data_IF_077322466741
#
_entry.id   IF_077322466741
#
_cell.length_a   1.000
_cell.length_b   1.000
_cell.length_c   1.000
_cell.angle_alpha   90.00
_cell.angle_beta   90.00
_cell.angle_gamma   90.00
#
_symmetry.space_group_name_H-M   'P 1'
#
loop_
_entity.id
_entity.type
_entity.pdbx_description
1 polymer ?
#
# COMPACT_ATOMS: atom_id res chain seq x y z
N UNK A 1 -31.50 15.98 11.06
CA UNK A 1 -30.34 16.53 11.95
C UNK A 1 -29.04 16.96 10.59
N UNK A 2 -28.86 18.12 10.21
CA UNK A 2 -28.40 18.62 9.14
C UNK A 2 -27.00 17.98 9.41
N UNK A 3 -27.18 17.73 7.72
CA UNK A 3 -25.32 16.50 7.30
C UNK A 3 -24.35 18.10 7.15
N UNK A 4 -23.63 18.33 8.04
CA UNK A 4 -22.48 19.38 7.69
C UNK A 4 -21.92 18.62 6.42
N UNK A 5 -21.36 19.30 5.38
CA UNK A 5 -21.09 18.29 4.38
C UNK A 5 -19.74 19.34 4.40
N UNK A 6 -18.62 18.25 4.61
CA UNK A 6 -16.89 18.56 4.94
C UNK A 6 -16.40 18.79 3.77
N UNK A 7 -16.43 18.66 2.69
CA UNK A 7 -16.12 19.23 1.52
C UNK A 7 -16.38 20.97 0.98
N UNK A 8 -16.18 21.60 1.93
CA UNK A 8 -16.37 23.30 2.07
C UNK A 8 -15.37 23.69 3.04
N UNK A 9 -13.90 23.71 3.38
CA UNK A 9 -13.40 24.51 3.85
C UNK A 9 -13.57 25.73 2.79
N UNK A 10 -14.33 26.33 2.36
CA UNK A 10 -14.35 27.94 1.67
C UNK A 10 -13.22 28.90 3.03
N UNK A 11 -12.44 28.99 2.08
CA UNK A 11 -11.59 30.34 2.83
C UNK A 11 -12.38 31.35 2.59
N UNK A 12 -12.89 31.59 3.11
CA UNK A 12 -13.29 32.87 3.78
C UNK A 12 -12.77 34.32 4.20
N UNK A 13 -11.88 34.95 3.03
CA UNK A 13 -11.22 36.09 2.87
C UNK A 13 -9.89 36.07 3.36
N UNK A 14 -8.95 35.26 3.01
CA UNK A 14 -7.66 35.50 3.23
C UNK A 14 -6.62 34.94 1.57
N UNK A 15 -5.84 36.39 1.13
CA UNK A 15 -5.12 35.64 0.28
C UNK A 15 -4.03 35.11 0.56
N UNK A 16 -4.43 33.74 0.17
CA UNK A 16 -3.68 32.61 0.50
C UNK A 16 -2.80 32.39 -1.08
N UNK A 17 -1.76 32.67 -0.83
CA UNK A 17 -0.99 32.18 -2.12
C UNK A 17 -0.93 30.93 -2.81
N UNK A 18 -0.87 30.97 -4.04
CA UNK A 18 -1.15 29.71 -5.02
C UNK A 18 -0.45 28.23 -4.31
N UNK A 19 0.41 28.29 -4.29
CA UNK A 19 1.62 26.91 -3.38
C UNK A 19 0.71 26.54 -2.21
N UNK A 20 0.34 27.18 -1.31
CA UNK A 20 0.00 26.96 0.47
C UNK A 20 -1.64 26.96 0.26
N UNK A 21 -2.02 27.11 -1.16
CA UNK A 21 -3.35 26.69 -1.23
C UNK A 21 -3.51 24.99 -1.91
N UNK A 22 -2.46 24.84 -2.41
CA UNK A 22 -2.21 23.62 -3.02
C UNK A 22 -1.38 22.83 -2.34
N UNK A 23 -0.75 22.77 -1.38
CA UNK A 23 -0.31 21.86 -0.04
C UNK A 23 -1.59 21.77 0.24
N UNK A 24 -2.02 22.49 1.12
CA UNK A 24 -3.20 22.98 2.31
C UNK A 24 -4.08 21.34 1.26
N UNK A 25 -4.73 21.74 0.15
CA UNK A 25 -5.66 20.77 -0.41
C UNK A 25 -5.04 18.86 -0.51
N UNK A 26 -3.57 18.79 -0.45
CA UNK A 26 -2.79 17.75 -0.32
C UNK A 26 -3.07 17.21 0.71
N UNK A 27 -2.38 18.08 2.03
CA UNK A 27 -2.88 17.76 3.16
C UNK A 27 -4.43 17.02 3.21
N UNK A 28 -5.15 18.09 3.07
CA UNK A 28 -6.76 17.27 3.24
C UNK A 28 -6.85 15.99 3.17
N UNK A 29 -6.30 15.86 1.52
CA UNK A 29 -6.93 14.56 1.16
C UNK A 29 -6.09 13.71 1.77
N UNK A 30 -4.36 13.41 2.15
CA UNK A 30 -3.59 12.64 3.21
C UNK A 30 -4.66 12.90 4.31
N UNK A 31 -5.41 13.38 4.71
CA UNK A 31 -5.95 13.25 6.57
C UNK A 31 -7.66 12.96 5.86
N UNK A 32 -7.68 12.48 4.77
CA UNK A 32 -9.20 12.10 4.49
C UNK A 32 -9.52 10.80 4.70
N UNK A 33 -10.79 9.87 4.99
CA UNK A 33 -11.21 8.28 4.90
C UNK A 33 -10.30 7.61 4.11
N UNK A 34 -10.39 7.95 2.88
CA UNK A 34 -9.82 7.26 1.88
C UNK A 34 -8.16 7.99 1.38
N UNK A 35 -7.31 9.13 2.40
CA UNK A 35 -6.05 9.22 1.91
C UNK A 35 -4.79 8.43 2.11
N UNK A 36 -4.88 7.38 2.93
CA UNK A 36 -4.23 6.09 2.46
C UNK A 36 -4.33 5.99 1.09
N UNK A 37 -5.25 5.72 0.21
CA UNK A 37 -5.34 5.13 -0.98
C UNK A 37 -4.75 6.44 -1.90
N UNK A 38 -5.15 7.33 -1.83
CA UNK A 38 -4.91 8.60 -2.47
C UNK A 38 -3.02 9.00 -2.51
N UNK A 39 -3.03 9.24 -1.38
CA UNK A 39 -1.26 9.43 -1.05
C UNK A 39 -0.65 8.34 -1.48
N UNK A 40 -1.02 7.49 -1.33
CA UNK A 40 0.00 5.66 -1.68
C UNK A 40 0.31 5.62 -3.31
N UNK A 41 -1.09 6.12 -3.95
CA UNK A 41 -0.94 5.61 -5.38
C UNK A 41 -0.25 7.18 -6.18
N UNK A 42 -0.07 8.49 -5.55
CA UNK A 42 0.62 9.83 -5.61
C UNK A 42 2.14 9.12 -5.52
N UNK A 43 2.73 8.31 -4.33
CA UNK A 43 3.58 8.45 -3.99
C UNK A 43 4.29 7.31 -4.69
N UNK A 44 3.80 5.79 -5.27
CA UNK A 44 3.92 4.68 -5.91
C UNK A 44 4.11 5.28 -7.70
N UNK A 45 3.24 6.54 -8.28
CA UNK A 45 3.24 6.50 -9.24
C UNK A 45 4.15 7.92 -9.81
N UNK A 46 4.69 8.78 -8.72
CA UNK A 46 5.68 9.64 -8.60
C UNK A 46 7.07 9.37 -7.82
N UNK A 47 7.06 7.96 -7.11
CA UNK A 47 8.41 7.57 -6.64
C UNK A 47 8.64 6.69 -7.03
N UNK A 48 7.81 5.16 -7.50
CA UNK A 48 8.03 4.39 -8.61
C UNK A 48 8.65 4.45 -10.42
N UNK A 49 6.70 5.13 -10.77
CA UNK A 49 7.41 5.11 -11.49
C UNK A 49 8.32 6.15 -12.73
N UNK A 50 8.24 7.57 -12.48
CA UNK A 50 8.82 7.99 -13.02
C UNK A 50 10.65 8.11 -12.83
N UNK A 51 11.12 7.61 -11.27
CA UNK A 51 12.69 7.24 -11.63
C UNK A 51 12.78 6.00 -12.04
N UNK A 52 12.21 5.16 -12.45
CA UNK A 52 12.04 3.92 -13.15
C UNK A 52 12.04 3.86 -14.32
N UNK A 53 11.62 5.18 -14.98
CA UNK A 53 11.45 5.67 -16.27
C UNK A 53 12.81 6.18 -16.50
N UNK A 54 13.09 7.43 -16.22
CA UNK A 54 14.34 7.97 -15.75
C UNK A 54 15.33 7.10 -16.17
N UNK A 55 15.68 5.99 -15.08
CA UNK A 55 16.59 4.74 -15.11
C UNK A 55 16.67 3.35 -15.89
N UNK A 56 15.62 3.53 -16.88
CA UNK A 56 15.41 2.67 -17.38
C UNK A 56 16.38 2.19 -18.79
N UNK A 57 16.52 0.86 -19.02
CA UNK A 57 18.23 0.21 -19.36
C UNK A 57 17.49 0.23 -20.59
N UNK A 58 16.29 -0.68 -21.05
CA UNK A 58 15.83 -0.90 -22.57
C UNK A 58 13.92 -0.55 -22.71
N UNK A 59 13.62 -0.73 -23.29
CA UNK A 59 11.97 -0.48 -24.37
C UNK A 59 11.54 -1.40 -23.74
N UNK A 60 11.83 -2.59 -22.99
CA UNK A 60 11.57 -3.69 -22.51
C UNK A 60 11.35 -4.03 -20.78
N UNK A 61 12.14 -2.81 -20.23
CA UNK A 61 12.73 -2.73 -19.22
C UNK A 61 11.83 -1.50 -18.66
N UNK A 62 11.82 -0.28 -19.41
CA UNK A 62 10.65 0.92 -19.23
C UNK A 62 8.97 0.00 -19.05
N UNK A 63 8.99 -1.12 -20.13
CA UNK A 63 7.38 -1.51 -20.50
C UNK A 63 6.76 -2.37 -19.35
N UNK A 64 8.01 -3.01 -19.01
CA UNK A 64 7.60 -4.00 -17.81
C UNK A 64 7.16 -3.32 -16.41
N UNK A 65 8.22 -2.13 -16.14
CA UNK A 65 8.05 -1.43 -14.51
C UNK A 65 6.95 -0.76 -14.82
N UNK A 66 6.27 0.12 -16.27
CA UNK A 66 5.45 0.86 -16.68
C UNK A 66 3.79 0.07 -16.34
N UNK A 67 3.56 -1.09 -16.94
CA UNK A 67 3.20 -2.02 -16.77
C UNK A 67 2.46 -2.87 -15.28
N UNK A 68 3.59 -2.80 -14.69
CA UNK A 68 3.73 -3.11 -13.05
C UNK A 68 3.28 -2.47 -12.10
N UNK A 69 3.93 -1.28 -12.26
CA UNK A 69 3.61 0.03 -11.26
C UNK A 69 1.93 0.81 -11.42
N UNK A 70 2.07 0.68 -12.61
CA UNK A 70 0.45 1.06 -13.26
C UNK A 70 -0.50 0.51 -13.08
N UNK A 71 -0.69 -1.14 -12.87
CA UNK A 71 -1.97 -2.05 -12.85
C UNK A 71 -1.79 -2.37 -11.17
N UNK A 72 -0.52 -2.72 -10.32
CA UNK A 72 -0.73 -2.46 -9.00
C UNK A 72 -0.78 -1.48 -8.20
N UNK A 73 -0.83 -0.35 -8.20
CA UNK A 73 -1.26 1.02 -8.32
C UNK A 73 -2.47 1.20 -8.47
N UNK A 74 -3.69 0.62 -9.73
CA UNK A 74 -4.95 0.79 -9.54
C UNK A 74 -5.57 -0.50 -9.03
N UNK A 75 -4.61 -1.45 -8.53
CA UNK A 75 -5.78 -2.58 -8.17
C UNK A 75 -5.70 -2.08 -6.40
N UNK A 76 -4.33 -2.01 -5.79
CA UNK A 76 -3.95 -1.54 -4.42
C UNK A 76 -4.76 -0.98 -4.04
N UNK A 77 -5.05 0.16 -4.69
CA UNK A 77 -5.26 1.54 -3.66
C UNK A 77 -6.84 1.95 -4.45
N UNK A 78 -7.71 1.09 -5.71
CA UNK A 78 -9.15 1.66 -6.36
C UNK A 78 -10.39 0.31 -5.64
N UNK A 79 -9.10 -0.46 -6.18
CA UNK A 79 -9.65 -2.58 -5.77
C UNK A 79 -10.49 -2.27 -4.37
N UNK A 80 -10.21 -1.88 -3.17
CA UNK A 80 -10.30 -2.16 -2.34
C UNK A 80 -12.35 -1.84 -2.12
N UNK A 81 -12.15 -0.39 -2.21
CA UNK A 81 -14.04 -0.04 -1.99
C UNK A 81 -14.64 -0.86 -2.92
N UNK A 82 -14.08 -1.00 -4.54
CA UNK A 82 -14.92 -1.34 -5.37
C UNK A 82 -15.22 -3.25 -4.81
N UNK A 83 -14.38 -4.05 -4.71
CA UNK A 83 -14.56 -5.11 -4.01
C UNK A 83 -15.50 -5.07 -2.54
N UNK A 84 -14.80 -4.23 -1.75
CA UNK A 84 -16.05 -4.24 -0.49
C UNK A 84 -17.17 -4.04 -0.96
N UNK A 85 -17.99 -3.59 -1.71
CA UNK A 85 -18.99 -2.80 -2.09
C UNK A 85 -19.46 -4.41 -2.97
N UNK A 86 -18.93 -4.75 -3.73
CA UNK A 86 -19.33 -6.26 -4.27
C UNK A 86 -19.39 -7.64 -3.14
N UNK A 87 -18.79 -7.48 -2.77
CA UNK A 87 -18.83 -8.48 -1.49
C UNK A 87 -19.74 -8.77 -0.54
N UNK A 88 -19.67 -7.33 -0.16
CA UNK A 88 -20.98 -6.17 0.80
C UNK A 88 -22.49 -6.63 0.24
N UNK A 89 -22.10 -6.54 -0.92
CA UNK A 89 -23.85 -6.82 -2.09
C UNK A 89 -24.31 -8.50 -1.72
N UNK A 90 -23.20 -9.35 -1.36
CA UNK A 90 -23.38 -10.55 -1.59
C UNK A 90 -23.37 -11.08 -0.79
N UNK A 91 -22.58 -10.88 0.43
CA UNK A 91 -22.59 -11.54 1.60
C UNK A 91 -23.82 -11.42 2.68
N UNK A 92 -23.98 -9.88 2.80
CA UNK A 92 -24.69 -9.11 3.93
C UNK A 92 -26.07 -9.42 3.18
N UNK A 93 -26.71 -10.07 2.66
CA UNK A 93 -28.39 -10.12 1.97
C UNK A 93 -28.81 -10.64 3.31
N UNK A 94 -28.53 -11.64 3.83
CA UNK A 94 -29.16 -12.07 5.03
C UNK A 94 -28.88 -11.32 6.18
N UNK A 95 -28.08 -10.55 6.55
CA UNK A 95 -27.97 -9.44 7.49
C UNK A 95 -29.22 -8.52 7.54
N UNK A 96 -30.33 -8.11 9.27
CA UNK A 96 -30.86 -7.20 9.03
C UNK A 96 -30.39 -5.62 8.63
N UNK A 97 -31.42 -4.76 8.05
CA UNK A 97 -30.95 -3.63 7.92
C UNK A 97 -29.76 -2.39 8.68
N UNK A 98 -30.44 -3.12 10.55
CA UNK A 98 -29.43 -1.83 11.11
C UNK A 98 -28.01 -2.75 11.39
N UNK A 99 -27.57 -4.08 11.19
CA UNK A 99 -26.27 -5.02 11.10
C UNK A 99 -25.39 -4.43 10.00
N UNK A 100 -26.17 -4.42 8.83
CA UNK A 100 -25.77 -3.89 7.77
C UNK A 100 -24.79 -2.74 7.57
N UNK A 101 -25.36 -1.73 8.35
CA UNK A 101 -24.79 -0.16 8.35
C UNK A 101 -23.64 -0.66 9.11
N UNK A 102 -23.31 -1.42 10.38
CA UNK A 102 -22.10 -1.75 11.14
C UNK A 102 -21.35 -2.63 10.63
N UNK A 103 -21.69 -3.05 9.15
CA UNK A 103 -20.28 -3.65 8.62
C UNK A 103 -18.84 -2.91 8.25
N UNK A 104 -19.45 -1.15 8.09
CA UNK A 104 -18.10 -0.35 7.63
C UNK A 104 -17.37 -0.28 9.38
N UNK A 105 -18.09 -0.34 10.36
CA UNK A 105 -17.44 -0.24 11.90
C UNK A 105 -15.99 -0.98 12.26
N UNK A 106 -15.07 -0.80 12.43
CA UNK A 106 -14.06 -1.44 12.14
C UNK A 106 -13.91 -3.07 13.25
N UNK A 107 -13.87 -4.03 13.09
CA UNK A 107 -13.90 -5.33 14.16
C UNK A 107 -13.38 -5.19 15.19
N UNK A 108 -12.25 -4.72 15.38
CA UNK A 108 -11.81 -4.06 16.86
C UNK A 108 -12.60 -3.39 17.87
N UNK A 109 -13.50 -2.59 17.22
CA UNK A 109 -14.46 -1.55 18.05
C UNK A 109 -15.41 -2.51 18.28
N UNK A 110 -16.03 -3.35 17.20
CA UNK A 110 -17.17 -4.36 17.36
C UNK A 110 -17.22 -5.82 18.51
N UNK A 111 -16.01 -5.89 18.81
CA UNK A 111 -16.01 -6.73 19.60
C UNK A 111 -15.52 -6.24 20.99
N UNK A 112 -15.69 -5.10 21.20
CA UNK A 112 -15.44 -4.06 22.51
C UNK A 112 -17.16 -3.78 22.58
N UNK A 113 -18.12 -4.04 21.83
CA UNK A 113 -19.96 -4.14 22.07
C UNK A 113 -19.99 -5.56 22.51
N UNK A 114 -21.12 -5.89 23.24
CA UNK A 114 -21.56 -6.84 23.21
C UNK A 114 -22.68 -7.43 21.47
N UNK A 115 -22.47 -7.40 20.86
CA UNK A 115 -22.40 -7.48 19.27
C UNK A 115 -22.95 -8.81 18.99
N UNK A 116 -23.72 -8.35 17.90
CA UNK A 116 -24.33 -9.69 17.07
C UNK A 116 -23.41 -10.94 16.72
N UNK A 117 -23.75 -11.77 17.31
CA UNK A 117 -22.74 -13.22 16.50
C UNK A 117 -22.87 -12.99 14.68
N UNK A 118 -24.01 -12.52 14.28
CA UNK A 118 -24.14 -13.00 12.62
C UNK A 118 -22.60 -11.92 11.99
N UNK A 119 -22.30 -10.78 12.46
CA UNK A 119 -21.89 -9.52 12.11
C UNK A 119 -20.42 -9.71 11.81
N UNK A 120 -19.46 -10.12 12.52
CA UNK A 120 -18.34 -10.81 12.58
C UNK A 120 -17.76 -11.36 11.66
N UNK A 121 -18.65 -12.47 11.15
CA UNK A 121 -18.36 -13.98 10.08
C UNK A 121 -18.73 -13.44 8.75
N UNK A 122 -19.71 -12.28 8.69
CA UNK A 122 -20.10 -11.77 7.18
C UNK A 122 -18.83 -10.72 7.02
N UNK A 123 -18.49 -9.90 7.92
CA UNK A 123 -17.11 -8.94 7.17
C UNK A 123 -16.12 -9.78 7.33
N UNK A 124 -15.55 -10.80 7.78
CA UNK A 124 -14.87 -11.65 7.53
C UNK A 124 -14.35 -12.54 5.74
N UNK A 125 -16.09 -12.99 5.82
CA UNK A 125 -16.46 -13.29 4.60
C UNK A 125 -16.36 -12.20 3.29
N UNK A 126 -16.34 -10.70 3.76
CA UNK A 126 -16.25 -10.09 2.63
C UNK A 126 -14.76 -9.68 2.50
N UNK A 127 -14.31 -9.63 3.54
CA UNK A 127 -11.96 -9.97 3.52
C UNK A 127 -11.91 -10.57 2.83
N UNK A 128 -12.56 -11.98 2.52
CA UNK A 128 -11.82 -13.00 1.89
C UNK A 128 -12.28 -12.76 0.73
N UNK A 129 -13.48 -12.19 0.24
CA UNK A 129 -13.52 -11.78 -1.05
C UNK A 129 -12.42 -11.11 -1.94
N UNK A 130 -12.32 -9.99 -0.93
CA UNK A 130 -11.51 -8.88 -1.73
C UNK A 130 -10.12 -9.19 -1.49
N UNK A 131 -10.09 -10.33 -0.95
CA UNK A 131 -8.62 -11.18 -0.66
C UNK A 131 -7.96 -11.65 -2.03
N UNK A 132 -9.03 -11.55 -2.93
CA UNK A 132 -8.41 -11.36 -4.47
C UNK A 132 -7.34 -10.31 -4.84
N UNK A 133 -7.21 -9.17 -4.36
CA UNK A 133 -6.39 -7.81 -4.68
C UNK A 133 -4.54 -8.59 -3.95
N UNK A 134 -4.52 -8.74 -3.01
CA UNK A 134 -3.20 -9.78 -2.82
C UNK A 134 -2.69 -10.29 -3.94
N UNK A 135 -3.52 -11.59 -4.26
CA UNK A 135 -3.09 -12.88 -5.22
C UNK A 135 -3.17 -12.21 -6.59
N UNK A 136 -4.29 -11.19 -6.62
CA UNK A 136 -4.07 -10.21 -7.89
C UNK A 136 -2.40 -10.06 -8.20
N UNK A 137 -1.94 -8.83 -7.27
CA UNK A 137 -0.82 -8.55 -7.07
C UNK A 137 0.33 -9.51 -7.47
N UNK A 138 0.19 -11.06 -6.44
CA UNK A 138 1.21 -11.96 -6.76
C UNK A 138 1.03 -12.59 -8.15
N UNK A 139 -0.11 -12.51 -8.87
CA UNK A 139 -0.03 -13.14 -10.53
C UNK A 139 0.82 -12.11 -11.44
N UNK A 140 0.38 -10.61 -11.00
CA UNK A 140 0.99 -9.35 -12.06
C UNK A 140 2.32 -9.82 -12.05
N UNK A 141 3.02 -10.38 -11.26
CA UNK A 141 4.59 -10.31 -11.33
C UNK A 141 4.95 -11.00 -12.23
N UNK A 142 3.82 -12.54 -12.76
CA UNK A 142 3.88 -13.39 -13.07
C UNK A 142 3.51 -12.98 -14.50
N UNK A 143 2.40 -12.45 -14.84
CA UNK A 143 1.66 -11.58 -16.02
C UNK A 143 2.72 -10.83 -16.63
N UNK A 144 3.65 -9.98 -16.21
CA UNK A 144 4.43 -9.39 -16.58
C UNK A 144 5.63 -9.82 -17.11
N UNK A 145 5.56 -11.40 -16.81
CA UNK A 145 6.55 -12.15 -17.16
C UNK A 145 6.38 -12.95 -18.74
N UNK A 146 4.89 -12.92 -18.95
CA UNK A 146 4.22 -14.04 -20.19
C UNK A 146 4.20 -12.57 -20.86
N UNK A 147 4.17 -11.15 -20.34
CA UNK A 147 3.93 -9.90 -21.79
C UNK A 147 5.45 -9.66 -21.95
N UNK A 148 6.32 -9.66 -21.23
CA UNK A 148 7.43 -9.65 -21.48
C UNK A 148 8.37 -10.70 -23.11
N UNK A 149 7.90 -11.93 -22.56
CA UNK A 149 8.08 -12.99 -23.16
C UNK A 149 7.48 -13.23 -25.01
N UNK A 150 6.20 -12.04 -24.60
CA UNK A 150 5.20 -12.35 -25.87
C UNK A 150 5.36 -10.84 -26.92
N UNK A 151 5.82 -10.06 -26.02
CA UNK A 151 6.03 -8.59 -26.89
C UNK A 151 7.20 -8.42 -27.11
N UNK A 152 8.17 -8.39 -26.67
CA UNK A 152 9.44 -8.07 -26.69
C UNK A 152 10.98 -9.72 -26.63
N UNK A 153 9.71 -10.76 -26.52
CA UNK A 153 10.72 -11.88 -27.04
C UNK A 153 12.05 -11.95 -25.97
N UNK A 154 11.76 -12.19 -25.09
CA UNK A 154 12.79 -11.88 -23.85
C UNK A 154 12.48 -12.40 -22.88
N UNK A 155 13.41 -13.36 -22.20
CA UNK A 155 12.89 -13.97 -20.59
C UNK A 155 14.02 -13.54 -19.80
N UNK A 156 15.70 -14.05 -20.16
CA UNK A 156 16.40 -13.47 -19.15
C UNK A 156 16.55 -12.38 -19.06
N UNK A 157 16.37 -11.74 -17.71
CA UNK A 157 16.68 -10.41 -17.62
C UNK A 157 17.72 -9.56 -17.82
N UNK A 158 19.42 -10.42 -18.11
CA UNK A 158 20.34 -9.27 -18.66
C UNK A 158 19.78 -8.95 -19.89
N UNK A 159 19.12 -9.73 -20.77
CA UNK A 159 18.81 -9.43 -22.09
C UNK A 159 17.37 -7.93 -21.97
N UNK A 160 17.21 -8.17 -20.91
CA UNK A 160 15.95 -7.38 -20.89
C UNK A 160 16.16 -6.23 -20.20
N UNK A 161 17.39 -6.00 -18.97
CA UNK A 161 18.11 -5.05 -18.63
C UNK A 161 19.06 -4.61 -19.31
N UNK A 162 19.42 -5.31 -20.49
CA UNK A 162 20.73 -4.32 -21.57
C UNK A 162 21.93 -4.51 -20.99
N UNK A 163 22.32 -5.74 -19.98
CA UNK A 163 23.58 -6.05 -19.73
C UNK A 163 24.31 -7.22 -20.65
N UNK A 164 23.65 -8.25 -21.29
CA UNK A 164 24.44 -8.69 -22.08
C UNK A 164 24.42 -8.10 -23.33
N UNK A 165 25.10 -7.95 -24.20
CA UNK A 165 25.08 -7.41 -25.62
C UNK A 165 24.68 -8.63 -26.66
N UNK A 166 25.33 -9.62 -26.36
CA UNK A 166 24.90 -11.33 -26.99
C UNK A 166 23.34 -11.44 -26.90
N UNK A 167 22.44 -10.68 -27.82
CA UNK A 167 20.75 -10.80 -27.50
C UNK A 167 20.33 -11.81 -28.12
N UNK A 168 20.68 -13.22 -28.33
CA UNK A 168 20.32 -14.62 -28.58
C UNK A 168 19.09 -14.95 -28.01
N UNK A 169 18.33 -15.49 -28.08
CA UNK A 169 16.73 -16.15 -28.02
C UNK A 169 16.93 -17.02 -27.45
N UNK A 170 16.72 -17.37 -26.43
CA UNK A 170 16.81 -18.87 -25.70
C UNK A 170 15.18 -19.19 -25.57
N UNK A 171 14.88 -19.87 -26.71
CA UNK A 171 13.35 -20.81 -26.30
C UNK A 171 13.46 -21.71 -25.18
N UNK A 172 14.41 -21.98 -24.79
CA UNK A 172 14.04 -23.16 -23.67
C UNK A 172 14.04 -23.05 -22.33
N UNK A 173 14.90 -21.10 -22.37
CA UNK A 173 14.77 -20.52 -21.25
C UNK A 173 13.54 -20.04 -21.10
N UNK A 174 12.83 -19.64 -22.01
CA UNK A 174 11.91 -18.81 -22.46
C UNK A 174 10.60 -19.79 -21.76
N UNK A 175 10.38 -20.73 -22.25
CA UNK A 175 9.41 -21.96 -22.00
C UNK A 175 9.34 -22.26 -20.56
N UNK A 176 10.71 -22.48 -20.18
CA UNK A 176 10.48 -22.26 -18.30
C UNK A 176 10.14 -21.45 -17.66
N UNK A 177 10.18 -19.83 -18.02
CA UNK A 177 9.70 -18.79 -17.87
C UNK A 177 7.76 -18.99 -17.90
N UNK A 178 7.59 -19.39 -18.84
CA UNK A 178 6.09 -19.47 -19.32
C UNK A 178 5.38 -20.40 -18.70
N UNK A 179 6.23 -21.73 -18.71
CA UNK A 179 5.69 -22.93 -17.48
C UNK A 179 5.23 -22.31 -16.03
N UNK A 180 6.41 -21.74 -15.83
CA UNK A 180 6.51 -21.38 -14.49
C UNK A 180 5.08 -20.31 -13.78
N UNK A 181 4.84 -18.87 -15.06
CA UNK A 181 3.81 -18.14 -14.98
C UNK A 181 2.72 -19.10 -15.03
N UNK A 182 2.57 -19.74 -15.67
CA UNK A 182 0.79 -20.29 -15.77
C UNK A 182 0.63 -21.27 -14.56
N UNK A 183 1.61 -21.85 -14.02
CA UNK A 183 1.84 -22.86 -12.58
C UNK A 183 1.29 -21.56 -11.52
N UNK A 184 1.78 -20.74 -11.40
CA UNK A 184 1.84 -19.87 -10.12
C UNK A 184 0.66 -18.86 -10.11
N UNK A 185 -0.31 -18.34 -11.56
CA UNK A 185 -1.16 -17.74 -11.83
C UNK A 185 -2.52 -19.12 -11.48
N UNK A 186 -2.40 -20.26 -11.93
CA UNK A 186 -2.89 -21.22 -11.30
C UNK A 186 -3.40 -21.31 -10.15
N UNK A 187 -1.97 -21.77 -9.27
CA UNK A 187 -2.08 -21.76 -8.15
C UNK A 187 -3.11 -20.37 -6.83
N UNK A 188 -2.96 -19.44 -7.58
CA UNK A 188 -3.14 -18.51 -6.61
C UNK A 188 -4.70 -18.03 -6.78
N UNK A 189 -5.21 -19.13 -8.55
CA UNK A 189 -6.59 -19.09 -8.54
C UNK A 189 -7.51 -20.32 -7.58
N UNK A 190 -6.35 -21.07 -7.68
CA UNK A 190 -6.97 -22.08 -6.03
C UNK A 190 -6.99 -21.69 -4.93
N UNK A 191 -6.16 -21.08 -4.53
CA UNK A 191 -5.90 -20.57 -3.06
C UNK A 191 -7.09 -19.49 -3.25
N UNK A 192 -7.70 -18.49 -4.03
CA UNK A 192 -8.36 -17.36 -4.08
C UNK A 192 -10.23 -18.53 -4.01
N UNK A 193 -10.25 -19.42 -5.17
CA UNK A 193 -11.24 -20.54 -4.91
C UNK A 193 -11.46 -21.25 -3.48
N UNK A 194 -10.46 -20.97 -2.76
CA UNK A 194 -10.40 -21.62 -1.48
C UNK A 194 -10.79 -20.52 -0.68
N UNK A 195 -10.65 -19.29 -0.51
CA UNK A 195 -10.76 -17.76 0.24
C UNK A 195 -12.41 -17.47 -0.13
N UNK A 196 -12.92 -17.78 -1.28
CA UNK A 196 -14.42 -17.45 -1.93
C UNK A 196 -15.13 -18.97 -0.77
N UNK A 197 -15.06 -20.31 -0.69
CA UNK A 197 -15.50 -21.26 -0.43
C UNK A 197 -15.75 -21.26 1.27
N UNK A 198 -14.41 -20.36 2.38
CA UNK A 198 -14.37 -20.32 2.97
C UNK A 198 -15.12 -18.75 3.50
N UNK A 199 -15.08 -17.84 2.97
CA UNK A 199 -16.26 -17.08 2.83
C UNK A 199 -17.68 -17.25 3.02
N UNK A 200 -18.31 -17.96 1.98
CA UNK A 200 -19.46 -18.14 1.69
C UNK A 200 -19.68 -19.16 3.32
N UNK A 201 -18.82 -19.44 3.25
CA UNK A 201 -18.98 -20.74 5.08
C UNK A 201 -19.04 -20.37 6.25
N UNK A 202 -18.46 -19.26 6.26
CA UNK A 202 -18.10 -17.85 7.33
C UNK A 202 -19.69 -17.17 7.59
N UNK A 203 -19.85 -16.59 6.36
CA UNK A 203 -21.19 -15.97 6.16
C UNK A 203 -22.95 -16.70 6.19
N UNK A 204 -22.91 -18.14 5.94
CA UNK A 204 -23.45 -19.00 6.29
C UNK A 204 -23.98 -19.81 7.61
N UNK A 205 -22.64 -20.22 8.34
CA UNK A 205 -22.61 -20.67 9.23
C UNK A 205 -21.82 -20.10 10.56
N UNK A 206 -21.33 -18.74 10.17
CA UNK A 206 -20.14 -18.79 11.07
C UNK A 206 -21.03 -18.42 12.54
N UNK A 207 -22.90 -17.78 12.79
CA UNK A 207 -22.84 -17.50 13.70
C UNK A 207 -23.52 -18.59 14.51
N UNK A 208 -23.51 -19.81 13.72
CA UNK A 208 -23.74 -21.07 14.74
C UNK A 208 -22.48 -21.78 14.73
N UNK A 209 -21.22 -21.14 14.55
CA UNK A 209 -19.58 -22.21 15.27
C UNK A 209 -18.60 -21.22 15.43
N UNK A 210 -18.60 -21.69 17.05
CA UNK A 210 -17.28 -21.45 17.67
C UNK A 210 -15.95 -21.17 16.90
N UNK A 211 -15.94 -22.12 16.56
CA UNK A 211 -14.58 -22.39 15.29
C UNK A 211 -14.27 -21.25 14.32
N UNK A 212 -15.70 -21.14 13.75
CA UNK A 212 -15.81 -19.99 12.36
C UNK A 212 -15.84 -18.65 12.84
N UNK A 213 -16.36 -18.37 14.20
CA UNK A 213 -16.46 -17.05 14.93
C UNK A 213 -14.48 -16.75 15.12
N UNK A 214 -14.08 -18.01 15.90
CA UNK A 214 -12.65 -17.42 16.10
C UNK A 214 -11.66 -17.57 14.45
N UNK A 215 -12.06 -17.61 13.45
CA UNK A 215 -11.05 -17.63 12.20
C UNK A 215 -11.71 -16.14 11.56
N UNK A 216 -13.27 -16.31 12.10
CA UNK A 216 -13.18 -14.34 12.19
C UNK A 216 -12.96 -13.20 12.47
N UNK A 217 -12.70 -13.56 13.83
CA UNK A 217 -11.37 -12.97 14.76
C UNK A 217 -10.22 -12.84 14.41
N UNK A 218 -9.72 -13.96 13.74
CA UNK A 218 -8.65 -14.39 13.44
C UNK A 218 -8.14 -13.36 12.42
N UNK A 219 -9.25 -13.27 11.27
CA UNK A 219 -9.14 -12.70 10.14
C UNK A 219 -8.78 -11.24 10.28
N UNK A 220 -10.09 -10.70 11.17
CA UNK A 220 -9.97 -9.01 11.00
C UNK A 220 -9.69 -8.75 12.08
N UNK A 221 -8.99 -8.85 13.63
CA UNK A 221 -8.34 -8.79 14.34
C UNK A 221 -7.83 -9.57 15.18
N UNK A 222 -6.43 -10.33 14.11
CA UNK A 222 -5.75 -11.31 14.67
C UNK A 222 -4.54 -10.58 16.63
N UNK A 223 -4.62 -9.46 16.24
CA UNK A 223 -4.17 -9.19 17.40
C UNK A 223 -4.52 -9.08 18.74
N UNK A 224 -6.32 -8.93 18.89
CA UNK A 224 -6.73 -9.28 19.62
C UNK A 224 -7.08 -10.64 19.60
N UNK A 225 -7.20 -11.44 18.72
CA UNK A 225 -7.34 -12.94 18.76
C UNK A 225 -5.91 -13.70 19.82
N UNK A 226 -4.69 -13.00 19.24
CA UNK A 226 -3.51 -13.86 20.03
C UNK A 226 -2.79 -13.09 20.51
N UNK A 227 -2.93 -12.41 21.20
CA UNK A 227 -1.87 -11.11 22.06
C UNK A 227 -3.03 -10.65 23.51
N UNK A 228 -4.16 -11.32 23.60
CA UNK A 228 -4.98 -10.45 24.52
C UNK A 228 -4.46 -9.82 26.07
N UNK A 229 -3.09 -10.30 26.71
CA UNK A 229 -2.68 -9.86 27.86
C UNK A 229 -1.52 -8.83 27.12
N UNK A 230 -1.25 -8.51 26.06
CA UNK A 230 -0.58 -7.65 25.77
C UNK A 230 -1.22 -6.81 24.41
N UNK A 231 -1.83 -5.53 25.29
CA UNK A 231 -2.03 -4.39 24.29
C UNK A 231 -1.27 -4.02 23.27
N UNK A 232 -0.14 -3.65 23.99
CA UNK A 232 0.85 -2.81 22.65
C UNK A 232 0.68 -4.07 21.25
N UNK A 233 1.50 -5.12 21.58
CA UNK A 233 1.69 -6.44 20.72
C UNK A 233 -0.24 -6.47 19.78
N UNK A 234 -1.18 -6.49 20.45
CA UNK A 234 -2.59 -6.69 20.26
C UNK A 234 -2.56 -5.39 18.96
N UNK A 235 -2.28 -4.44 19.44
CA UNK A 235 -2.86 -2.99 18.66
C UNK A 235 -1.84 -3.10 17.56
N UNK A 236 -0.61 -3.63 17.42
CA UNK A 236 0.32 -3.61 16.26
C UNK A 236 0.18 -4.73 15.67
N UNK A 237 -0.40 -6.11 15.80
CA UNK A 237 -0.92 -6.81 15.00
C UNK A 237 -2.04 -6.39 14.42
N UNK A 238 -3.66 -6.13 14.99
CA UNK A 238 -4.40 -5.41 14.36
C UNK A 238 -4.26 -4.32 13.34
N UNK A 239 -3.36 -3.18 13.79
CA UNK A 239 -3.30 -2.45 12.43
C UNK A 239 -2.16 -2.76 11.48
N UNK A 240 -1.08 -3.96 11.62
CA UNK A 240 -0.72 -4.43 10.13
C UNK A 240 -1.03 -5.43 9.76
N UNK A 241 -1.93 -6.75 10.40
CA UNK A 241 -2.02 -7.76 9.66
C UNK A 241 -3.60 -8.26 10.20
N UNK A 242 -4.79 -7.26 10.21
CA UNK A 242 -5.97 -7.52 10.01
C UNK A 242 -6.50 -6.97 8.21
N UNK A 243 -7.17 -8.22 7.99
CA UNK A 243 -7.68 -7.95 6.76
C UNK A 243 -9.12 -6.79 6.59
N UNK A 244 -9.46 -6.54 8.08
CA UNK A 244 -10.55 -5.72 7.71
C UNK A 244 -10.20 -4.42 7.13
N UNK A 245 -11.32 -3.89 6.32
CA UNK A 245 -11.24 -2.49 5.93
C UNK A 245 -11.16 -1.32 6.73
N UNK A 246 -10.97 -0.44 6.16
CA UNK A 246 -11.09 0.55 6.52
C UNK A 246 -12.27 1.44 6.59
N UNK A 247 -12.43 2.28 7.68
CA UNK A 247 -13.96 2.95 7.71
C UNK A 247 -13.50 4.63 7.22
N UNK A 248 -14.49 4.69 5.69
CA UNK A 248 -14.32 5.69 5.35
C UNK A 248 -16.05 6.64 5.05
N UNK A 249 -16.33 6.95 6.37
CA UNK A 249 -17.94 7.42 6.51
C UNK A 249 -18.59 6.44 5.53
N UNK A 250 -18.75 5.32 6.54
CA UNK A 250 -19.99 4.07 6.18
C UNK A 250 -19.31 3.19 4.86
N UNK A 251 -18.44 3.81 3.79
CA UNK A 251 -17.73 2.99 2.57
C UNK A 251 -16.30 2.71 3.04
N UNK A 252 -16.23 1.53 2.14
CA UNK A 252 -15.02 0.90 2.51
C UNK A 252 -13.75 1.52 2.11
N UNK A 253 -12.88 1.52 2.70
CA UNK A 253 -11.27 1.77 2.43
C UNK A 253 -10.34 0.86 2.48
N UNK A 254 -8.74 1.14 1.55
CA UNK A 254 -7.82 0.78 2.19
C UNK A 254 -7.22 0.65 3.35
N UNK A 255 -7.39 -0.41 4.05
CA UNK A 255 -6.95 -0.51 5.36
C UNK A 255 -4.96 -0.53 5.47
N UNK A 256 -4.41 -0.53 6.10
CA UNK A 256 -2.89 -0.67 6.38
C UNK A 256 -2.98 -2.28 6.40
N UNK A 257 -3.43 -2.81 7.10
CA UNK A 257 -3.61 -4.43 7.00
C UNK A 257 -3.90 -5.05 5.56
N UNK A 258 -4.76 -4.59 5.12
CA UNK A 258 -5.10 -5.03 3.70
C UNK A 258 -3.52 -4.39 2.65
N UNK A 259 -3.21 -3.42 3.26
CA UNK A 259 -1.83 -3.01 2.44
C UNK A 259 -0.58 -3.75 2.42
N UNK A 260 -0.74 -4.25 3.90
CA UNK A 260 0.93 -5.15 4.20
C UNK A 260 0.17 -6.50 3.60
N UNK A 261 -1.22 -7.00 3.29
CA UNK A 261 -1.27 -8.15 2.88
C UNK A 261 -0.79 -8.43 1.36
N UNK A 262 -1.10 -7.08 0.73
CA UNK A 262 -0.63 -6.71 -0.67
C UNK A 262 0.61 -6.72 -0.62
N UNK A 263 1.95 -6.35 0.29
CA UNK A 263 3.13 -6.36 -0.10
C UNK A 263 3.91 -7.55 0.14
N UNK A 264 3.00 -8.45 1.42
CA UNK A 264 3.77 -9.61 1.49
C UNK A 264 3.33 -10.59 0.76
N UNK A 265 2.16 -10.79 0.06
CA UNK A 265 1.35 -11.86 -0.78
C UNK A 265 2.45 -11.32 -2.67
N UNK A 266 2.67 -10.46 -2.67
CA UNK A 266 3.08 -9.94 -3.67
C UNK A 266 4.10 -9.64 -3.68
N UNK A 267 5.18 -9.76 -2.92
CA UNK A 267 6.25 -10.11 -2.43
C UNK A 267 7.00 -11.35 -3.15
N UNK A 268 6.09 -12.49 -2.17
CA UNK A 268 6.01 -13.60 -2.88
C UNK A 268 6.36 -13.90 -4.27
N UNK A 269 5.33 -12.92 -5.18
CA UNK A 269 5.61 -13.44 -6.44
C UNK A 269 6.64 -12.68 -6.96
N UNK A 270 7.26 -11.31 -6.68
CA UNK A 270 8.28 -10.25 -6.95
C UNK A 270 9.26 -11.33 -6.83
N UNK A 271 9.59 -12.09 -5.58
CA UNK A 271 10.52 -13.24 -5.62
C UNK A 271 11.10 -14.33 -6.28
N UNK A 272 9.60 -14.44 -6.57
CA UNK A 272 9.60 -16.14 -7.71
C UNK A 272 9.72 -15.54 -9.05
N UNK A 273 9.06 -14.53 -9.23
CA UNK A 273 8.85 -14.27 -10.68
C UNK A 273 10.37 -13.65 -11.32
N UNK A 274 11.41 -12.95 -10.66
CA UNK A 274 12.41 -12.43 -10.60
C UNK A 274 13.27 -13.72 -10.42
N UNK A 275 13.23 -14.80 -9.53
CA UNK A 275 14.18 -15.94 -9.81
C UNK A 275 14.30 -16.45 -10.93
N UNK A 276 13.04 -16.82 -11.97
CA UNK A 276 12.69 -17.33 -12.80
C UNK A 276 13.40 -16.97 -14.19
N UNK A 277 13.76 -15.36 -14.26
CA UNK A 277 14.30 -14.58 -14.59
C UNK A 277 15.95 -14.41 -14.70
N UNK A 278 16.19 -15.04 -13.93
CA UNK A 278 18.09 -15.09 -13.57
C UNK A 278 18.75 -14.44 -12.31
N UNK A 279 19.42 -14.94 -11.97
CA UNK A 279 20.14 -14.08 -10.27
C UNK A 279 20.22 -12.83 -10.53
N UNK A 280 20.67 -12.01 -11.65
CA UNK A 280 21.12 -11.08 -11.47
C UNK A 280 19.47 -10.16 -11.25
N UNK A 281 18.02 -10.49 -11.30
CA UNK A 281 16.94 -9.93 -11.18
C UNK A 281 16.41 -10.45 -9.70
N UNK A 282 16.80 -11.50 -9.41
CA UNK A 282 16.59 -12.16 -8.03
C UNK A 282 16.59 -11.22 -7.36
N UNK A 283 18.51 -10.73 -7.33
CA UNK A 283 19.02 -9.77 -6.49
C UNK A 283 18.96 -8.73 -6.49
N UNK A 284 18.55 -8.13 -7.10
CA UNK A 284 17.77 -6.71 -7.50
C UNK A 284 16.37 -6.43 -6.74
N UNK A 285 15.97 -7.95 -7.03
CA UNK A 285 14.85 -7.79 -6.10
C UNK A 285 14.84 -7.99 -4.59
N UNK A 286 15.99 -8.28 -4.27
CA UNK A 286 16.27 -9.05 -2.77
C UNK A 286 16.61 -7.70 -2.19
N UNK A 287 17.79 -6.64 -2.80
CA UNK A 287 17.63 -5.36 -2.27
C UNK A 287 16.79 -4.16 -2.21
N UNK A 288 16.19 -4.18 -3.08
CA UNK A 288 14.93 -3.57 -3.16
C UNK A 288 13.67 -3.78 -2.61
N UNK A 289 13.42 -5.05 -2.44
CA UNK A 289 12.17 -4.89 -1.92
C UNK A 289 11.85 -4.63 -0.78
N UNK A 290 12.79 -4.85 0.47
CA UNK A 290 12.47 -4.97 1.89
C UNK A 290 12.44 -3.41 1.91
N UNK A 291 13.19 -2.37 1.39
CA UNK A 291 13.11 -1.16 1.39
C UNK A 291 11.76 -0.71 0.78
N UNK A 292 11.52 -0.71 -0.39
CA UNK A 292 9.92 -0.56 -1.23
C UNK A 292 8.86 -1.14 0.06
N UNK A 293 8.88 -2.49 0.27
CA UNK A 293 7.70 -2.64 1.03
C UNK A 293 8.01 -2.26 2.34
N UNK A 294 8.53 -1.86 2.98
CA UNK A 294 8.70 -1.60 4.14
C UNK A 294 8.31 0.68 4.49
N UNK A 295 8.78 1.05 3.14
CA UNK A 295 8.07 2.02 2.91
C UNK A 295 6.73 2.37 2.58
N UNK A 296 6.21 0.95 1.43
CA UNK A 296 4.57 1.19 1.40
C UNK A 296 3.85 0.69 2.24
N UNK A 297 4.08 0.05 3.36
CA UNK A 297 3.80 -0.18 4.55
C UNK A 297 3.41 0.92 6.02
N UNK A 298 4.53 1.60 6.09
CA UNK A 298 4.92 2.33 7.38
C UNK A 298 4.69 3.76 6.05
N UNK A 299 5.32 4.39 5.49
CA UNK A 299 4.99 5.75 4.47
C UNK A 299 5.87 6.54 5.37
N UNK A 300 5.16 7.84 4.95
CA UNK A 300 5.71 9.05 5.45
C UNK A 300 5.39 8.83 6.92
N UNK A 301 5.14 8.51 7.97
CA UNK A 301 4.59 8.35 8.88
C UNK A 301 5.70 8.56 10.30
N UNK A 302 7.45 7.72 9.07
CA UNK A 302 8.53 7.45 9.89
C UNK A 302 9.01 8.87 9.50
N UNK A 303 9.28 9.29 7.89
CA UNK A 303 9.74 10.55 7.97
C UNK A 303 8.85 11.67 8.62
N UNK A 304 8.44 11.46 8.90
CA UNK A 304 7.38 12.90 9.22
C UNK A 304 7.31 12.74 10.81
N UNK A 305 7.50 11.35 11.52
CA UNK A 305 7.61 11.45 13.10
C UNK A 305 8.89 11.62 13.08
N UNK A 306 10.19 11.66 12.58
CA UNK A 306 11.72 12.19 12.72
C UNK A 306 11.66 13.80 12.21
N UNK A 307 10.72 13.92 10.78
CA UNK A 307 10.78 15.62 11.33
C UNK A 307 10.11 16.21 12.09
N UNK A 308 9.28 15.93 12.38
CA UNK A 308 8.48 17.03 13.96
C UNK A 308 9.19 16.64 14.75
N UNK A 309 9.98 15.65 15.09
CA UNK A 309 10.86 15.69 15.87
C UNK A 309 12.21 16.60 16.18
N UNK A 310 12.74 16.85 14.45
CA UNK A 310 13.61 17.88 13.79
C UNK A 310 13.47 19.07 14.23
N UNK A 311 12.07 19.41 13.80
CA UNK A 311 11.22 20.76 14.03
C UNK A 311 11.10 21.52 15.45
N UNK A 312 10.65 20.19 16.29
CA UNK A 312 10.44 20.40 17.62
C UNK A 312 11.48 20.91 18.56
N UNK A 313 12.79 19.76 18.06
CA UNK A 313 14.47 20.30 18.68
C UNK A 313 14.72 21.82 18.67
N UNK A 314 14.10 22.31 16.74
CA UNK A 314 15.33 23.27 16.44
C UNK A 314 13.57 24.69 17.07
N UNK A 315 13.08 24.56 17.76
CA UNK A 315 11.75 25.35 18.10
C UNK A 315 11.07 26.05 17.09
N UNK A 316 10.86 25.17 16.03
CA UNK A 316 10.30 25.12 14.68
C UNK A 316 8.80 24.69 15.00
N UNK A 317 7.68 25.09 14.60
CA UNK A 317 6.34 24.65 14.46
C UNK A 317 5.69 24.20 15.67
N UNK A 318 6.48 24.97 17.00
CA UNK A 318 5.70 24.52 18.10
C UNK A 318 4.30 25.07 18.42
N UNK A 319 3.87 25.75 17.59
CA UNK A 319 2.18 26.51 17.50
C UNK A 319 0.97 24.83 17.25
N UNK A 320 1.99 24.19 16.58
CA UNK A 320 1.23 22.83 16.38
C UNK A 320 1.64 21.30 16.86
N UNK A 321 3.03 21.58 17.08
CA UNK A 321 3.96 20.47 17.86
C UNK A 321 3.75 20.20 19.52
N UNK A 322 3.21 19.25 19.91
CA UNK A 322 2.91 19.14 21.56
C UNK A 322 4.62 18.11 21.74
N UNK A 323 4.58 17.91 22.78
CA UNK A 323 5.93 17.01 23.57
C UNK A 323 5.76 15.91 23.11
N UNK A 324 4.45 15.75 22.64
CA UNK A 324 4.20 14.14 21.74
C UNK A 324 4.77 13.74 21.22
N UNK A 325 5.05 14.98 20.23
CA UNK A 325 5.14 15.12 18.50
C UNK A 325 3.52 15.04 17.62
N UNK A 326 2.55 14.80 18.58
CA UNK A 326 1.46 15.53 17.66
C UNK A 326 0.89 16.55 17.27
N UNK A 327 0.34 16.04 16.12
CA UNK A 327 -0.11 17.78 15.77
C UNK A 327 -1.66 17.06 15.14
N UNK A 328 -2.34 18.15 15.01
CA UNK A 328 -4.04 18.23 15.09
C UNK A 328 -4.07 18.30 13.86
N UNK A 329 -4.93 17.90 13.48
CA UNK A 329 -5.88 17.88 11.98
C UNK A 329 -6.22 18.95 11.62
N UNK A 330 -6.15 19.16 10.14
CA UNK A 330 -6.49 20.16 9.57
C UNK A 330 -7.90 21.07 9.64
N UNK A 331 -8.95 19.81 10.08
CA UNK A 331 -10.47 20.41 10.54
C UNK A 331 -10.27 21.26 11.79
N UNK A 332 -9.25 20.82 12.69
CA UNK A 332 -8.98 21.04 14.12
C UNK A 332 -8.67 22.50 13.90
N UNK A 333 -7.71 22.64 13.19
CA UNK A 333 -7.02 24.28 13.00
C UNK A 333 -8.25 25.51 13.24
N UNK A 334 -9.24 26.11 13.03
CA UNK A 334 -9.82 27.03 12.90
C UNK A 334 -9.88 26.66 14.29
N UNK A 335 -10.51 25.82 15.22
CA UNK A 335 -10.75 25.88 16.69
C UNK A 335 -9.35 26.73 17.23
N UNK A 336 -8.20 25.87 16.74
CA UNK A 336 -7.13 26.24 17.05
C UNK A 336 -6.61 28.02 17.66
N UNK A 337 -7.57 28.43 15.74
CA UNK A 337 -7.02 29.49 15.76
C UNK A 337 -7.98 30.97 16.27
N UNK A 338 -9.13 29.81 16.46
CA UNK A 338 -9.99 31.04 17.52
C UNK A 338 -9.16 31.25 19.20
N UNK A 339 -8.99 29.64 19.81
CA UNK A 339 -7.91 29.53 21.05
C UNK A 339 -7.32 30.54 21.40
N UNK A 340 -6.47 30.79 20.05
CA UNK A 340 -5.27 31.13 20.46
C UNK A 340 -5.29 32.76 20.91
N UNK A 341 -6.48 33.48 19.98
CA UNK A 341 -6.39 35.14 20.26
C UNK A 341 -6.03 35.93 18.85
N UNK A 342 -6.12 36.89 18.74
CA UNK A 342 -5.64 38.53 18.23
C UNK A 342 -6.01 37.85 16.49
N UNK A 343 -6.10 38.49 15.11
CA UNK A 343 -6.55 38.22 14.02
C UNK A 343 -6.42 36.81 13.44
N UNK A 344 -7.77 36.49 13.52
CA UNK A 344 -7.92 35.05 13.23
C UNK A 344 -6.94 34.73 11.59
N UNK A 345 -7.40 35.49 10.63
CA UNK A 345 -7.03 35.01 9.67
C UNK A 345 -5.68 35.22 9.07
N UNK A 346 -4.11 35.78 10.20
CA UNK A 346 -3.28 36.00 10.13
C UNK A 346 -2.31 34.70 10.86
N UNK A 347 -3.24 33.85 12.15
CA UNK A 347 -3.05 33.53 13.07
C UNK A 347 -3.48 32.02 12.49
N UNK A 348 -4.86 31.46 11.80
CA UNK A 348 -5.33 30.77 11.01
C UNK A 348 -4.04 30.43 9.95
N UNK A 349 -3.23 31.35 9.20
CA UNK A 349 -2.74 31.50 8.16
C UNK A 349 -1.10 30.79 8.52
N UNK A 350 -0.37 31.24 9.16
CA UNK A 350 0.30 31.17 10.28
C UNK A 350 0.32 29.16 10.35
N UNK A 351 -1.19 28.89 11.23
CA UNK A 351 -1.16 27.22 11.11
C UNK A 351 -1.43 27.17 10.38
N UNK A 352 -1.86 26.98 9.33
CA UNK A 352 -1.98 26.37 7.81
C UNK A 352 -0.23 26.32 7.33
N UNK A 353 0.41 26.71 7.38
CA UNK A 353 1.98 27.20 6.81
C UNK A 353 2.56 25.84 7.92
N UNK A 354 2.66 26.05 9.00
CA UNK A 354 2.84 25.00 9.78
C UNK A 354 2.68 23.50 9.67
N UNK A 355 1.21 23.29 9.31
CA UNK A 355 0.49 22.57 8.95
C UNK A 355 1.43 21.60 8.12
N UNK A 356 1.26 22.23 6.49
CA UNK A 356 1.45 22.32 5.27
C UNK A 356 3.26 21.85 5.41
N UNK A 357 4.05 22.49 6.37
CA UNK A 357 5.47 21.87 6.47
C UNK A 357 6.07 20.78 7.45
N UNK A 358 4.84 20.11 8.37
CA UNK A 358 5.15 19.18 8.54
C UNK A 358 4.89 17.81 7.88
N UNK A 359 3.52 18.04 6.80
CA UNK A 359 2.91 17.37 6.18
C UNK A 359 3.16 16.80 5.04
N UNK A 360 3.67 18.08 4.66
CA UNK A 360 4.28 18.17 3.41
C UNK A 360 5.85 17.98 2.51
N UNK A 361 6.64 18.75 3.50
CA UNK A 361 8.34 18.34 3.35
C UNK A 361 8.48 16.82 2.99
N UNK A 362 8.10 15.55 4.18
CA UNK A 362 8.03 14.31 4.75
C UNK A 362 7.42 14.10 2.95
N UNK A 363 6.28 14.42 2.55
CA UNK A 363 5.97 13.61 1.35
C UNK A 363 6.88 13.93 0.53
N UNK A 364 7.39 15.66 -0.07
CA UNK A 364 8.12 15.58 -1.37
C UNK A 364 9.43 14.80 -1.02
N UNK A 365 10.03 14.93 0.01
CA UNK A 365 11.21 14.21 0.08
C UNK A 365 11.24 12.84 -0.06
N UNK A 366 9.58 12.20 0.67
CA UNK A 366 9.70 10.21 0.03
C UNK A 366 10.00 10.33 -1.22
N UNK A 367 8.41 11.44 -2.26
CA UNK A 367 8.34 11.18 -3.37
C UNK A 367 9.53 11.68 -4.34
N UNK A 368 10.22 12.52 -4.07
CA UNK A 368 11.35 13.39 -4.47
C UNK A 368 12.76 12.59 -4.72
N UNK A 369 13.09 12.20 -3.39
CA UNK A 369 14.36 11.81 -3.19
C UNK A 369 14.38 10.09 -3.22
N UNK A 370 13.47 9.31 -2.06
CA UNK A 370 13.41 8.32 -2.30
C UNK A 370 13.95 7.27 -3.20
N UNK A 371 12.86 7.58 -3.97
CA UNK A 371 12.57 6.87 -5.79
C UNK A 371 14.00 6.56 -6.26
N UNK A 372 14.81 8.40 -6.67
CA UNK A 372 15.74 8.07 -7.47
C UNK A 372 16.87 7.82 -6.93
N UNK A 373 17.01 7.44 -5.25
CA UNK A 373 17.83 7.26 -4.41
C UNK A 373 18.14 5.25 -4.64
N UNK A 374 16.76 4.57 -4.25
CA UNK A 374 16.83 3.37 -4.46
C UNK A 374 16.19 2.90 -6.41
N UNK A 375 16.29 3.36 -7.22
CA UNK A 375 16.27 3.29 -8.48
C UNK A 375 17.85 3.57 -8.66
N UNK A 376 18.26 4.36 -8.47
CA UNK A 376 19.78 4.95 -9.16
C UNK A 376 20.60 3.72 -8.53
N UNK A 377 20.51 3.51 -7.29
CA UNK A 377 21.24 2.54 -6.29
C UNK A 377 21.86 1.01 -7.12
N UNK A 378 20.30 0.70 -6.95
CA UNK A 378 19.61 -0.53 -7.65
C UNK A 378 20.51 -0.81 -8.77
N UNK A 379 20.31 0.01 -9.81
CA UNK A 379 20.58 0.13 -10.80
C UNK A 379 22.55 0.20 -11.20
N UNK A 380 23.25 0.97 -10.49
CA UNK A 380 24.50 0.90 -10.42
C UNK A 380 24.74 -0.48 -9.84
N UNK A 381 24.17 -0.90 -8.81
CA UNK A 381 24.84 -2.17 -8.20
C UNK A 381 25.09 -3.21 -8.96
N UNK A 382 23.45 -3.42 -9.67
CA UNK A 382 23.30 -4.74 -10.44
C UNK A 382 24.33 -4.83 -11.89
N UNK A 383 24.05 -3.46 -12.42
CA UNK A 383 25.50 -3.38 -13.63
C UNK A 383 27.22 -3.51 -13.05
N UNK A 384 27.17 -3.25 -11.35
CA UNK A 384 28.90 -3.30 -10.86
C UNK A 384 28.79 -5.21 -10.75
N UNK A 385 27.32 -5.81 -10.04
CA UNK A 385 28.03 -7.02 -10.05
C UNK A 385 27.91 -7.84 -11.18
N UNK A 386 27.24 -7.49 -12.11
CA UNK A 386 27.21 -8.44 -13.40
C UNK A 386 28.50 -7.78 -13.90
N UNK A 387 29.34 -6.61 -14.63
CA UNK A 387 30.47 -6.69 -14.71
C UNK A 387 31.88 -7.52 -14.20
N UNK A 388 31.62 -7.78 -12.93
CA UNK A 388 32.74 -8.38 -11.97
C UNK A 388 32.26 -9.50 -12.11
N UNK A 389 31.36 -10.28 -12.33
CA UNK A 389 31.05 -11.74 -12.41
C UNK A 389 31.56 -12.19 -13.80
N UNK A 390 31.49 -11.12 -14.80
CA UNK A 390 31.74 -11.47 -16.04
C UNK A 390 33.43 -11.48 -16.52
N UNK A 391 34.12 -10.38 -15.74
CA UNK A 391 35.55 -10.51 -15.71
C UNK A 391 36.01 -11.43 -15.14
N UNK A 392 35.30 -12.02 -13.54
CA UNK A 392 35.76 -13.03 -13.23
C UNK A 392 35.86 -14.36 -14.33
N UNK A 393 34.68 -14.71 -14.69
CA UNK A 393 34.38 -15.43 -15.59
C UNK A 393 35.59 -16.17 -16.86
N UNK A 394 35.44 -14.58 -17.40
CA UNK A 394 36.66 -14.28 -18.78
C UNK A 394 37.92 -14.58 -18.12
N UNK A 395 38.73 -14.66 -16.60
CA UNK A 395 39.81 -14.27 -16.18
C UNK A 395 39.96 -16.15 -16.29
N UNK A 396 39.23 -16.56 -15.51
CA UNK A 396 39.16 -18.37 -15.41
C UNK A 396 38.82 -19.12 -16.66
N UNK A 397 38.36 -18.77 -17.95
CA UNK A 397 38.25 -19.44 -19.40
C UNK A 397 39.97 -19.01 -19.78
N UNK A 398 40.52 -18.21 -19.31
CA UNK A 398 42.43 -17.51 -19.94
C UNK A 398 43.46 -17.98 -19.12
N UNK A 399 42.75 -18.89 -17.84
CA UNK A 399 43.40 -20.32 -17.38
C UNK A 399 43.09 -21.82 -17.27
#
# INVERSE_FOLDING_TARGET
MKTNNVNSVSFTNSNIGLGLKAMSKIVAVQEGGAGLSNIRFIQDTATGLVPKAVFARSKADLGENSFLELSESALVYYCPALLGKVFKNIYSKRLPADLQKQISTPAVELLKQKGNKALLPVKAAIALGAFAIPLIEFTLNYIKNLMTLKVFKQGNFENIANLNKDKKEDTEFNKKIEISAKKNILTAAGIYAGCLALGGMLAVRGNKSKALQDISELILAPGTKLFRNNKKKADFFNKYFSLDFADNNGKFALSRGQLTSCVLVGGAGYFGASKDRGKQNFLETLFRFPLVGFYIICGNELLEKGFRKLLYKNNKCRDLINEQLEVPKLKDLKEIAIKKGGKFDEVYKKLLKQKCVIAGVPLLFGIGVMGFFIAGTSNFFTKYRYNTENKIRNSSKTK
#
